data_IF_345706118694
#
_entry.id   IF_345706118694
#
_cell.length_a   1.000
_cell.length_b   1.000
_cell.length_c   1.000
_cell.angle_alpha   90.00
_cell.angle_beta   90.00
_cell.angle_gamma   90.00
#
_symmetry.space_group_name_H-M   'P 1'
#
loop_
_entity.id
_entity.type
_entity.pdbx_description
1 polymer ?
#
# COMPACT_ATOMS: atom_id res chain seq x y z
N UNK A 1 15.29 -10.51 10.93
CA UNK A 1 13.52 -10.35 10.40
C UNK A 1 12.87 -11.02 9.93
N UNK A 2 11.79 -11.49 10.25
CA UNK A 2 10.46 -11.58 8.76
C UNK A 2 10.28 -10.41 8.55
N UNK A 3 10.69 -10.42 6.75
CA UNK A 3 9.66 -9.61 6.24
C UNK A 3 8.46 -8.67 6.19
N UNK A 4 7.90 -8.26 6.39
CA UNK A 4 6.44 -7.40 6.45
C UNK A 4 6.11 -7.74 5.12
N UNK A 5 4.98 -8.08 5.28
CA UNK A 5 3.95 -8.54 3.94
C UNK A 5 3.07 -7.18 3.48
N UNK A 6 3.25 -6.44 4.09
CA UNK A 6 2.04 -5.56 3.76
C UNK A 6 3.40 -4.12 4.32
N UNK A 7 3.77 -2.97 3.35
CA UNK A 7 4.59 -2.22 3.28
C UNK A 7 3.65 -1.09 2.85
N UNK A 8 3.88 0.37 4.08
CA UNK A 8 3.18 1.36 3.66
C UNK A 8 4.27 2.05 2.95
N UNK A 9 4.10 2.77 1.61
CA UNK A 9 4.41 3.82 0.90
C UNK A 9 4.30 5.12 0.73
N UNK A 10 2.88 5.19 1.30
CA UNK A 10 2.41 6.67 1.52
C UNK A 10 1.56 7.04 2.78
N UNK A 11 1.62 7.96 3.26
CA UNK A 11 0.56 8.46 4.37
C UNK A 11 0.43 9.80 4.51
N UNK A 12 -1.06 10.47 4.60
CA UNK A 12 -1.01 11.70 4.45
C UNK A 12 -2.16 11.79 5.58
N UNK A 13 -2.28 13.03 6.42
CA UNK A 13 -3.19 12.76 7.48
C UNK A 13 -2.81 12.84 8.73
N UNK A 14 -3.27 13.17 9.42
CA UNK A 14 -3.01 13.37 11.21
C UNK A 14 -4.69 12.61 12.39
N UNK A 15 -5.14 12.61 11.84
CA UNK A 15 -6.61 12.26 12.55
C UNK A 15 -7.80 11.23 11.54
N UNK A 16 -7.40 11.75 10.16
CA UNK A 16 -8.37 10.64 9.63
C UNK A 16 -6.87 10.23 8.42
N UNK A 17 -6.39 8.90 8.19
CA UNK A 17 -5.25 8.42 7.71
C UNK A 17 -5.63 8.13 5.71
N UNK A 18 -4.97 8.41 4.71
CA UNK A 18 -5.09 8.03 3.59
C UNK A 18 -3.61 7.70 3.65
N UNK A 19 -3.76 6.16 3.12
CA UNK A 19 -2.67 5.63 2.81
C UNK A 19 -2.21 4.93 1.91
N UNK A 20 -1.28 4.22 1.39
CA UNK A 20 -0.91 3.37 0.42
C UNK A 20 -0.35 2.56 1.04
N UNK A 21 -0.73 1.24 0.67
CA UNK A 21 -0.29 -0.48 1.13
C UNK A 21 0.39 -0.92 0.00
N UNK A 22 1.45 -2.03 0.16
CA UNK A 22 1.29 -2.71 -0.79
C UNK A 22 1.76 -4.17 -0.53
N UNK A 23 1.19 -4.94 -0.94
CA UNK A 23 1.26 -6.68 -0.32
C UNK A 23 2.82 -6.94 -1.12
N UNK A 24 3.71 -7.39 -0.06
CA UNK A 24 4.97 -7.71 -1.15
C UNK A 24 5.25 -8.99 -1.40
N UNK A 25 3.83 -10.16 -1.44
CA UNK A 25 3.82 -11.13 -1.99
C UNK A 25 3.44 -11.26 -3.07
N UNK A 26 2.62 -10.31 -3.59
CA UNK A 26 1.37 -10.13 -4.46
C UNK A 26 1.82 -9.07 -5.30
N UNK A 27 2.38 -7.86 -4.67
CA UNK A 27 2.90 -6.62 -5.84
C UNK A 27 1.49 -5.70 -5.80
N UNK A 28 0.11 -6.58 -5.05
CA UNK A 28 -1.11 -5.61 -5.06
C UNK A 28 -0.95 -4.56 -4.43
N UNK A 29 -1.50 -3.36 -4.79
CA UNK A 29 -1.33 -2.18 -4.40
C UNK A 29 -2.95 -1.44 -3.62
N UNK A 30 -2.63 -1.10 -2.53
CA UNK A 30 -4.01 -1.24 -1.66
C UNK A 30 -4.07 0.44 -1.52
N UNK A 31 -5.36 1.07 -1.53
CA UNK A 31 -5.08 2.05 -1.02
C UNK A 31 -6.50 1.75 0.73
N UNK A 32 -5.75 2.38 1.70
CA UNK A 32 -6.65 2.48 2.80
C UNK A 32 -6.79 4.15 3.59
N UNK A 33 -7.91 3.78 3.72
CA UNK A 33 -8.53 5.38 4.48
C UNK A 33 -8.95 5.06 5.95
N UNK A 34 -8.58 5.65 7.04
CA UNK A 34 -9.57 5.44 8.02
C UNK A 34 -9.94 6.88 8.73
N UNK A 35 -11.60 6.90 8.92
CA UNK A 35 -12.17 8.00 9.98
C UNK A 35 -12.71 7.49 10.98
N UNK A 36 -12.05 8.18 12.27
CA UNK A 36 -12.55 7.97 13.74
C UNK A 36 -12.40 6.50 13.71
N UNK A 37 -13.14 5.62 13.99
CA UNK A 37 -13.27 4.33 14.45
C UNK A 37 -13.35 3.26 13.19
N UNK A 38 -13.44 3.78 11.71
CA UNK A 38 -14.15 3.33 11.17
C UNK A 38 -12.63 2.99 9.52
N UNK A 39 -12.80 2.28 8.71
CA UNK A 39 -11.81 1.99 8.24
C UNK A 39 -11.93 1.00 7.23
N UNK A 40 -11.74 1.29 5.72
CA UNK A 40 -11.43 0.22 4.80
C UNK A 40 -10.13 0.34 3.69
N UNK A 41 -10.03 -1.25 3.57
CA UNK A 41 -9.05 -1.42 2.13
C UNK A 41 -9.45 -1.76 1.02
N UNK A 42 -9.25 -1.11 0.11
CA UNK A 42 -9.26 -1.57 -1.43
C UNK A 42 -8.34 -1.39 -2.65
N UNK A 43 -8.30 -2.62 -3.43
CA UNK A 43 -7.23 -2.21 -4.52
C UNK A 43 -7.23 -1.05 -5.29
N UNK A 44 -6.01 -0.17 -5.78
CA UNK A 44 -5.99 0.60 -6.33
C UNK A 44 -5.90 -0.12 -7.68
N UNK A 45 -6.94 0.28 -8.87
CA UNK A 45 -6.96 -0.08 -10.08
C UNK A 45 -6.97 0.93 -11.03
N UNK A 46 -6.12 0.20 -12.43
CA UNK A 46 -5.73 0.74 -13.56
C UNK A 46 -6.86 1.31 -14.31
N UNK A 47 -7.02 1.94 -15.38
CA UNK A 47 -7.95 2.49 -16.56
C UNK A 47 -8.68 1.63 -17.02
N UNK A 48 -8.45 -0.15 -16.83
CA UNK A 48 -9.02 -1.21 -16.96
C UNK A 48 -10.38 -1.91 -15.98
N UNK A 49 -9.87 -1.19 -14.89
CA UNK A 49 -10.56 -1.93 -13.75
C UNK A 49 -9.56 -2.87 -13.27
N UNK A 50 -8.69 -3.31 -13.45
CA UNK A 50 -7.26 -4.34 -12.57
C UNK A 50 -6.71 -3.79 -11.90
N UNK A 51 -5.94 -4.46 -10.92
CA UNK A 51 -5.54 -4.42 -9.96
C UNK A 51 -3.84 -3.75 -10.15
N UNK A 52 -3.94 -2.89 -9.89
CA UNK A 52 -2.13 -2.10 -9.84
C UNK A 52 -0.91 -3.41 -9.18
N UNK A 53 -0.12 -3.92 -9.64
CA UNK A 53 0.79 -5.30 -9.27
C UNK A 53 1.77 -4.14 -9.60
N UNK A 54 2.90 -4.19 -8.47
CA UNK A 54 4.67 -4.06 -8.45
C UNK A 54 5.49 -5.14 -8.89
N UNK A 55 6.41 -5.06 -9.32
CA UNK A 55 7.23 -6.23 -9.35
C UNK A 55 8.45 -6.10 -8.14
N UNK A 56 9.09 -7.20 -8.00
CA UNK A 56 9.46 -7.39 -6.92
C UNK A 56 10.58 -6.39 -7.01
N UNK A 57 11.42 -6.00 -7.93
CA UNK A 57 12.35 -4.73 -8.12
C UNK A 57 11.72 -3.54 -7.72
N UNK A 58 10.62 -3.34 -8.24
CA UNK A 58 9.86 -2.00 -7.51
C UNK A 58 9.46 -1.87 -6.01
N UNK A 59 8.95 -2.73 -5.07
CA UNK A 59 8.90 -3.70 -3.95
C UNK A 59 10.30 -3.54 -3.24
N UNK A 60 11.22 -3.66 -3.35
CA UNK A 60 12.30 -4.00 -3.36
C UNK A 60 13.16 -2.34 -2.91
N UNK A 61 12.93 -1.66 -4.25
CA UNK A 61 13.22 -0.14 -4.21
C UNK A 61 12.92 1.06 -2.96
N UNK A 62 11.15 0.62 -2.87
CA UNK A 62 10.36 1.21 -1.82
C UNK A 62 10.83 0.78 -0.45
N UNK A 63 10.81 -0.46 -0.69
CA UNK A 63 11.49 -0.69 1.18
C UNK A 63 12.82 -0.20 1.43
N UNK A 64 13.55 0.14 0.57
CA UNK A 64 14.68 1.01 0.81
C UNK A 64 14.65 2.70 0.96
N UNK A 65 13.72 3.25 0.55
CA UNK A 65 13.86 4.23 0.62
C UNK A 65 12.76 4.44 1.82
N UNK A 66 12.39 3.67 2.39
CA UNK A 66 11.55 3.81 3.88
C UNK A 66 12.05 3.47 5.07
N UNK A 67 13.19 3.45 4.74
CA UNK A 67 14.33 2.74 5.82
C UNK A 67 14.72 4.18 6.38
#
# INVERSE_FOLDING_TARGET
>A
MREKRFVRVHSKGTLSGNEIWVDTQTGVNYYFHSSGYAGGLTPLLDKEGKPIVFSQEEITELSYQNK
#
